data_IF_473217387330
#
_entry.id   IF_473217387330
#
_cell.length_a   1.000
_cell.length_b   1.000
_cell.length_c   1.000
_cell.angle_alpha   90.00
_cell.angle_beta   90.00
_cell.angle_gamma   90.00
#
_symmetry.space_group_name_H-M   'P 1'
#
loop_
_entity.id
_entity.type
_entity.pdbx_description
1 polymer ?
#
# COMPACT_ATOMS: atom_id res chain seq x y z
N UNK A 1 -5.34 -31.05 5.62
CA UNK A 1 -4.78 -30.02 5.33
C UNK A 1 -6.11 -29.26 5.25
N UNK A 2 -6.17 -28.37 5.72
CA UNK A 2 -7.57 -27.51 5.53
C UNK A 2 -7.31 -26.48 3.93
N UNK A 3 -8.41 -27.06 3.20
CA UNK A 3 -9.09 -26.48 2.01
C UNK A 3 -9.18 -24.86 2.14
N UNK A 4 -8.61 -23.90 0.78
CA UNK A 4 -8.95 -22.83 1.05
C UNK A 4 -9.42 -22.16 -0.35
N UNK A 5 -10.12 -21.43 -0.44
CA UNK A 5 -10.91 -20.56 -1.98
C UNK A 5 -10.22 -18.99 -1.61
N UNK A 6 -10.05 -18.48 -3.02
CA UNK A 6 -9.95 -17.36 -2.85
C UNK A 6 -10.64 -16.15 -3.77
N UNK A 7 -11.26 -15.57 -2.70
CA UNK A 7 -12.42 -14.85 -3.56
C UNK A 7 -12.33 -13.08 -3.34
N UNK A 8 -12.48 -12.65 -4.60
CA UNK A 8 -12.73 -11.44 -4.51
C UNK A 8 -14.35 -10.61 -4.70
N UNK A 9 -14.53 -9.41 -4.38
CA UNK A 9 -15.40 -8.80 -4.07
C UNK A 9 -15.77 -7.72 -5.54
N UNK A 10 -14.64 -6.88 -6.01
CA UNK A 10 -14.81 -6.33 -6.88
C UNK A 10 -13.73 -6.82 -8.16
N UNK A 11 -13.65 -6.44 -8.73
CA UNK A 11 -12.87 -6.27 -10.26
C UNK A 11 -11.59 -5.43 -9.91
N UNK A 12 -10.24 -6.16 -9.67
CA UNK A 12 -9.25 -5.93 -9.01
C UNK A 12 -9.51 -5.46 -7.85
N UNK A 13 -9.99 -5.98 -6.86
CA UNK A 13 -9.67 -5.54 -5.44
C UNK A 13 -8.96 -6.61 -4.54
N UNK A 14 -9.33 -6.24 -3.27
CA UNK A 14 -8.27 -7.39 -2.33
C UNK A 14 -8.85 -8.58 -2.62
N UNK A 15 -7.88 -9.60 -2.81
CA UNK A 15 -8.40 -11.22 -2.18
C UNK A 15 -8.48 -11.71 -1.06
N UNK A 16 -9.42 -12.39 -0.78
CA UNK A 16 -9.40 -13.07 0.73
C UNK A 16 -9.92 -14.14 0.93
N UNK A 17 -9.13 -15.27 1.19
CA UNK A 17 -9.62 -16.66 1.69
C UNK A 17 -10.18 -16.86 2.76
N UNK A 18 -10.82 -17.76 1.79
CA UNK A 18 -12.35 -18.46 2.57
C UNK A 18 -12.11 -19.62 2.40
N UNK A 19 -13.38 -20.35 3.51
CA UNK A 19 -13.23 -22.01 3.74
C UNK A 19 -14.47 -22.18 2.95
N UNK A 20 -14.49 -23.20 1.99
CA UNK A 20 -14.96 -23.83 0.71
C UNK A 20 -16.14 -24.51 1.49
N UNK A 21 -15.87 -24.53 2.97
CA UNK A 21 -17.05 -25.62 3.41
C UNK A 21 -17.84 -26.98 2.24
N UNK A 22 -16.63 -27.94 1.90
CA UNK A 22 -16.57 -29.01 1.42
C UNK A 22 -17.25 -28.19 -0.30
N UNK A 23 -17.58 -27.22 -0.43
CA UNK A 23 -17.61 -26.72 -1.97
C UNK A 23 -16.56 -26.97 -2.81
N UNK A 24 -16.84 -27.60 -4.17
CA UNK A 24 -16.13 -27.44 -5.09
C UNK A 24 -16.50 -26.40 -6.25
N UNK A 25 -15.50 -25.40 -5.89
CA UNK A 25 -15.23 -24.22 -5.99
C UNK A 25 -14.47 -24.09 -7.62
N UNK A 26 -14.65 -23.30 -8.72
CA UNK A 26 -13.36 -23.29 -10.09
C UNK A 26 -13.55 -21.93 -9.93
N UNK A 27 -12.32 -21.53 -10.36
CA UNK A 27 -12.46 -20.11 -10.67
C UNK A 27 -13.47 -19.70 -11.69
N UNK A 28 -13.37 -18.13 -11.28
CA UNK A 28 -14.75 -17.61 -11.88
C UNK A 28 -16.25 -18.15 -11.33
N UNK A 29 -16.36 -19.24 -10.66
CA UNK A 29 -17.65 -18.86 -9.96
C UNK A 29 -18.05 -17.77 -9.10
N UNK A 30 -19.46 -17.66 -9.00
CA UNK A 30 -20.02 -16.84 -8.19
C UNK A 30 -20.60 -17.12 -6.73
N UNK A 31 -19.95 -16.64 -5.91
CA UNK A 31 -20.46 -17.97 -4.78
C UNK A 31 -20.56 -16.64 -3.48
N UNK A 32 -22.00 -16.96 -2.64
CA UNK A 32 -22.47 -16.01 -1.08
C UNK A 32 -21.67 -16.37 -0.10
N UNK A 33 -20.79 -15.42 0.47
CA UNK A 33 -20.58 -15.19 1.54
C UNK A 33 -21.12 -14.36 2.19
N UNK A 34 -20.35 -14.80 3.81
CA UNK A 34 -21.01 -13.90 5.03
C UNK A 34 -19.81 -13.35 5.83
N UNK A 35 -19.87 -12.28 5.07
CA UNK A 35 -18.43 -11.47 6.39
C UNK A 35 -19.34 -10.41 7.24
N UNK A 36 -18.45 -9.95 8.16
CA UNK A 36 -18.54 -8.87 9.41
C UNK A 36 -19.73 -8.10 8.39
N UNK A 37 -19.56 -7.48 7.28
CA UNK A 37 -20.68 -6.91 6.97
C UNK A 37 -22.11 -6.76 6.60
N UNK A 38 -21.99 -8.37 6.32
CA UNK A 38 -23.49 -9.45 6.06
C UNK A 38 -23.14 -9.93 5.70
N UNK A 39 -24.19 -10.43 4.53
CA UNK A 39 -24.34 -11.37 2.79
C UNK A 39 -23.60 -10.45 2.21
N UNK A 40 -22.69 -11.26 1.43
CA UNK A 40 -22.13 -10.44 0.11
C UNK A 40 -21.83 -11.64 -0.94
N UNK A 41 -21.91 -11.32 -2.44
CA UNK A 41 -21.27 -11.85 -3.22
C UNK A 41 -20.21 -11.61 -3.93
N UNK A 42 -19.13 -12.56 -4.76
CA UNK A 42 -17.93 -12.58 -4.61
C UNK A 42 -17.99 -13.05 -5.93
N UNK A 43 -16.48 -13.69 -6.65
CA UNK A 43 -16.70 -14.13 -7.18
C UNK A 43 -14.85 -14.94 -6.80
N UNK A 44 -14.83 -16.05 -7.25
CA UNK A 44 -13.62 -16.83 -6.93
C UNK A 44 -12.48 -16.54 -8.16
N UNK A 45 -11.85 -16.57 -7.27
CA UNK A 45 -10.11 -15.95 -8.17
C UNK A 45 -9.26 -17.51 -8.46
N UNK A 46 -9.59 -18.06 -6.95
CA UNK A 46 -8.29 -19.67 -7.00
C UNK A 46 -9.90 -20.40 -6.45
N UNK A 47 -9.97 -21.63 -7.55
CA UNK A 47 -10.47 -22.92 -6.95
C UNK A 47 -10.33 -23.07 -5.44
N UNK A 48 -11.19 -23.92 -4.98
CA UNK A 48 -10.28 -25.06 -3.92
C UNK A 48 -9.40 -25.97 -3.98
N UNK A 49 -8.59 -25.55 -2.91
CA UNK A 49 -7.26 -25.80 -2.44
C UNK A 49 -6.61 -26.19 -1.74
N UNK A 50 -6.18 -27.25 -1.02
CA UNK A 50 -5.46 -27.69 0.05
C UNK A 50 -3.97 -27.13 0.03
N UNK A 51 -3.40 -26.27 1.40
CA UNK A 51 -2.68 -25.61 1.94
C UNK A 51 -1.82 -25.93 2.73
N UNK A 52 -0.82 -25.98 3.32
CA UNK A 52 -0.03 -26.34 4.85
C UNK A 52 -0.78 -25.54 5.85
N UNK A 53 -1.12 -25.76 7.09
CA UNK A 53 -1.72 -25.36 8.07
C UNK A 53 -1.20 -24.08 8.66
N UNK A 54 0.32 -24.28 8.45
CA UNK A 54 1.36 -22.80 8.81
C UNK A 54 0.94 -21.81 7.95
N UNK A 55 0.03 -22.08 6.68
CA UNK A 55 -0.08 -20.81 5.91
C UNK A 55 -1.63 -20.44 6.46
N UNK A 56 -2.19 -20.58 7.08
CA UNK A 56 -3.22 -20.46 6.96
C UNK A 56 -3.58 -19.49 8.50
N UNK A 57 -4.31 -18.52 7.74
CA UNK A 57 -4.62 -16.84 8.89
C UNK A 57 -6.22 -17.51 9.60
N UNK A 58 -6.24 -17.59 10.32
CA UNK A 58 -7.10 -18.40 11.10
C UNK A 58 -7.70 -17.20 12.06
N UNK A 59 -9.73 -16.78 12.40
CA UNK A 59 -10.38 -17.84 11.73
C UNK A 59 -10.64 -17.20 10.34
N UNK A 60 -11.23 -18.32 9.62
CA UNK A 60 -11.54 -18.15 7.83
C UNK A 60 -13.70 -18.08 8.07
N UNK A 61 -13.80 -17.00 7.38
CA UNK A 61 -15.07 -17.30 7.08
C UNK A 61 -15.64 -18.14 5.87
N UNK A 62 -16.95 -18.87 6.29
CA UNK A 62 -17.11 -19.96 5.25
C UNK A 62 -18.06 -19.05 4.07
N UNK A 63 -17.65 -20.03 3.03
CA UNK A 63 -18.60 -19.80 1.85
C UNK A 63 -19.97 -20.20 1.82
N UNK A 64 -21.07 -19.32 1.67
CA UNK A 64 -22.42 -20.01 2.24
C UNK A 64 -23.13 -21.19 1.30
N UNK A 65 -22.51 -20.85 -0.11
CA UNK A 65 -23.28 -21.38 -1.06
C UNK A 65 -22.83 -20.69 -2.74
N UNK A 66 -22.99 -21.86 -3.64
CA UNK A 66 -23.17 -20.99 -5.18
C UNK A 66 -23.99 -20.02 -5.36
N UNK A 67 -23.95 -19.20 -6.20
CA UNK A 67 -24.61 -17.95 -6.62
C UNK A 67 -25.52 -18.82 -7.32
N UNK A 68 -26.98 -18.28 -7.02
CA UNK A 68 -27.84 -18.79 -7.77
C UNK A 68 -28.91 -17.68 -9.08
N UNK A 69 -29.33 -18.36 -10.02
CA UNK A 69 -30.14 -17.40 -10.80
C UNK A 69 -30.99 -15.89 -9.76
N UNK A 70 -31.13 -16.30 -9.19
CA UNK A 70 -31.73 -15.08 -8.59
C UNK A 70 -30.74 -14.32 -7.96
N UNK A 71 -29.94 -14.51 -7.31
CA UNK A 71 -28.85 -13.67 -6.59
C UNK A 71 -28.27 -13.04 -7.41
N UNK A 72 -28.04 -13.39 -8.92
CA UNK A 72 -27.27 -13.14 -10.34
C UNK A 72 -28.52 -11.81 -10.84
N UNK A 73 -29.69 -11.90 -10.49
CA UNK A 73 -30.65 -10.86 -11.27
C UNK A 73 -30.78 -9.87 -9.76
N UNK A 74 -30.76 -9.72 -8.61
CA UNK A 74 -30.38 -9.33 -7.27
C UNK A 74 -28.96 -8.16 -7.78
N UNK A 75 -28.12 -9.04 -7.96
CA UNK A 75 -26.50 -8.42 -8.16
C UNK A 75 -27.12 -7.64 -9.49
N UNK A 76 -27.80 -7.73 -10.34
CA UNK A 76 -27.47 -6.83 -11.55
C UNK A 76 -28.80 -5.43 -11.35
N UNK A 77 -30.17 -5.66 -10.63
CA UNK A 77 -30.95 -4.74 -10.04
C UNK A 77 -29.94 -3.97 -9.48
N UNK A 78 -29.42 -4.21 -8.50
CA UNK A 78 -28.14 -3.52 -7.44
C UNK A 78 -27.31 -2.46 -8.39
N UNK A 79 -27.04 -3.12 -9.38
CA UNK A 79 -25.97 -2.26 -10.13
C UNK A 79 -26.99 -1.45 -10.67
N UNK A 80 -27.42 -1.75 -11.26
CA UNK A 80 -28.72 -0.66 -11.92
C UNK A 80 -29.10 0.22 -11.30
N UNK A 81 -29.22 0.25 -9.98
CA UNK A 81 -29.30 0.85 -8.61
C UNK A 81 -28.65 1.83 -8.52
N UNK A 82 -27.09 1.27 -8.05
CA UNK A 82 -26.30 1.88 -8.17
C UNK A 82 -25.69 2.84 -9.13
N UNK A 83 -25.81 2.90 -10.13
CA UNK A 83 -25.77 3.26 -11.24
C UNK A 83 -26.44 4.53 -11.24
N UNK A 84 -27.94 4.68 -11.09
CA UNK A 84 -28.98 5.55 -10.85
C UNK A 84 -28.39 6.48 -10.17
N UNK A 85 -28.11 6.29 -8.59
CA UNK A 85 -27.77 6.87 -7.69
C UNK A 85 -26.48 7.97 -7.62
N UNK A 86 -25.21 7.03 -8.23
CA UNK A 86 -24.42 7.84 -8.82
C UNK A 86 -24.51 9.01 -9.55
N UNK A 87 -25.45 8.67 -10.83
CA UNK A 87 -25.73 9.83 -11.57
C UNK A 87 -26.73 10.96 -10.89
N UNK A 88 -27.53 10.45 -10.40
CA UNK A 88 -28.36 11.55 -9.32
C UNK A 88 -27.51 12.21 -8.30
N UNK A 89 -26.92 11.51 -7.20
CA UNK A 89 -25.60 12.15 -6.25
C UNK A 89 -24.59 13.46 -7.39
N UNK A 90 -24.20 13.20 -8.45
CA UNK A 90 -23.44 14.06 -9.45
C UNK A 90 -24.37 15.31 -9.57
N UNK A 91 -25.56 15.34 -10.15
CA UNK A 91 -26.23 16.14 -10.34
C UNK A 91 -26.64 17.16 -9.14
N UNK A 92 -27.17 16.84 -7.96
CA UNK A 92 -27.37 17.02 -6.57
C UNK A 92 -25.56 17.80 -6.31
N UNK A 93 -24.76 16.75 -6.30
CA UNK A 93 -23.31 18.19 -5.97
C UNK A 93 -23.32 18.82 -6.21
N UNK A 94 -23.25 18.93 -8.05
CA UNK A 94 -23.69 20.11 -8.57
C UNK A 94 -24.54 21.23 -7.97
N UNK A 95 -25.62 20.78 -8.21
CA UNK A 95 -26.75 21.47 -8.02
C UNK A 95 -26.56 22.66 -6.52
N UNK A 96 -25.85 22.00 -5.61
CA UNK A 96 -26.04 22.18 -4.37
C UNK A 96 -24.25 23.02 -4.33
N UNK A 97 -23.54 22.59 -4.98
CA UNK A 97 -22.00 23.35 -5.29
C UNK A 97 -20.93 23.10 -3.83
N UNK A 98 -21.48 21.66 -3.50
CA UNK A 98 -20.47 20.65 -3.02
C UNK A 98 -19.28 20.81 -4.03
N UNK A 99 -18.08 20.59 -2.68
CA UNK A 99 -16.46 21.03 -3.53
C UNK A 99 -16.32 19.59 -3.57
N UNK A 100 -17.09 18.55 -3.81
CA UNK A 100 -16.72 16.88 -3.74
C UNK A 100 -16.72 16.29 -4.97
N UNK A 101 -15.61 15.39 -5.17
CA UNK A 101 -16.02 14.34 -6.39
C UNK A 101 -16.55 12.45 -5.62
N UNK A 102 -17.41 12.51 -6.38
CA UNK A 102 -17.59 11.06 -6.04
C UNK A 102 -16.69 10.01 -7.34
N UNK A 103 -16.99 9.22 -6.25
CA UNK A 103 -15.74 8.29 -6.48
C UNK A 103 -16.55 6.78 -6.74
N UNK A 104 -17.01 6.66 -6.02
CA UNK A 104 -17.79 5.19 -6.25
C UNK A 104 -19.01 4.25 -5.69
N UNK A 105 -20.36 4.27 -6.42
CA UNK A 105 -21.68 4.42 -5.82
C UNK A 105 -21.76 3.01 -5.77
N UNK A 106 -21.96 2.11 -4.51
CA UNK A 106 -22.36 0.48 -4.45
C UNK A 106 -23.91 0.90 -3.71
N UNK A 107 -24.60 -0.98 -3.88
CA UNK A 107 -25.52 -0.94 -3.11
C UNK A 107 -25.15 -2.13 -2.27
N UNK A 108 -25.55 -2.39 -1.19
CA UNK A 108 -24.81 -3.80 -0.53
C UNK A 108 -25.88 -4.92 -0.89
N UNK A 109 -25.47 -5.88 -0.54
CA UNK A 109 -25.72 -7.08 -1.85
C UNK A 109 -27.31 -7.38 -1.31
N UNK A 110 -27.51 -7.29 -0.25
CA UNK A 110 -29.09 -7.63 0.15
C UNK A 110 -29.90 -6.39 0.13
N UNK A 111 -29.36 -5.22 -0.23
CA UNK A 111 -30.19 -3.99 -0.71
C UNK A 111 -30.88 -3.08 0.58
N UNK A 112 -29.72 -3.09 1.58
CA UNK A 112 -30.10 -2.40 2.81
C UNK A 112 -29.64 -1.25 2.57
N UNK A 113 -28.31 -1.04 2.41
CA UNK A 113 -28.22 0.77 1.84
C UNK A 113 -27.23 0.78 0.52
N UNK A 114 -27.43 1.99 0.06
CA UNK A 114 -25.73 2.48 -0.96
C UNK A 114 -25.25 2.75 -0.17
N UNK A 115 -23.98 2.61 -0.71
CA UNK A 115 -22.72 3.33 -0.17
C UNK A 115 -22.20 4.26 -1.01
N UNK A 116 -22.57 5.22 -0.95
CA UNK A 116 -21.42 6.34 -1.67
C UNK A 116 -20.30 6.60 -1.49
N UNK A 117 -18.85 6.48 -2.01
CA UNK A 117 -18.30 7.10 -1.53
C UNK A 117 -17.34 8.36 -2.28
N UNK A 118 -16.65 9.00 -1.84
CA UNK A 118 -16.46 10.55 -2.27
C UNK A 118 -14.90 11.36 -1.68
N UNK A 119 -14.42 11.87 -2.40
CA UNK A 119 -13.05 12.36 -1.97
C UNK A 119 -13.50 13.85 -2.01
N UNK A 120 -13.16 14.61 -0.74
CA UNK A 120 -13.25 16.17 -0.63
C UNK A 120 -11.82 16.36 0.06
N UNK A 121 -11.09 17.67 0.01
CA UNK A 121 -9.96 18.47 0.35
C UNK A 121 -10.43 18.65 1.74
N UNK A 122 -11.63 19.63 1.55
CA UNK A 122 -12.25 19.83 3.42
C UNK A 122 -13.13 19.20 3.39
N UNK A 123 -13.82 19.46 5.14
CA UNK A 123 -15.07 19.07 5.67
C UNK A 123 -16.26 20.00 4.92
N UNK A 124 -17.24 19.26 4.09
CA UNK A 124 -18.60 19.38 3.41
C UNK A 124 -19.40 19.42 4.31
N UNK A 125 -20.58 20.40 4.43
CA UNK A 125 -21.74 19.69 4.92
C UNK A 125 -22.60 19.80 3.98
N UNK A 126 -22.83 18.09 3.55
CA UNK A 126 -23.66 17.70 2.60
C UNK A 126 -25.45 16.59 3.41
N UNK A 127 -25.79 17.21 4.70
CA UNK A 127 -26.76 16.65 5.10
C UNK A 127 -28.24 17.38 4.13
N UNK A 128 -28.23 18.20 3.42
CA UNK A 128 -28.94 18.41 2.55
C UNK A 128 -29.28 17.37 1.47
N UNK A 129 -28.08 16.88 0.71
CA UNK A 129 -27.67 16.12 -0.35
C UNK A 129 -27.96 14.88 0.34
N UNK A 130 -27.72 14.24 1.36
CA UNK A 130 -28.18 12.34 2.15
C UNK A 130 -29.76 12.53 2.07
N UNK A 131 -30.52 14.33 3.08
CA UNK A 131 -32.30 13.90 2.72
C UNK A 131 -32.70 13.71 1.48
N UNK A 132 -32.25 14.09 0.53
CA UNK A 132 -32.55 14.02 -1.18
C UNK A 132 -32.73 12.60 -1.43
N UNK A 133 -31.35 12.20 -1.58
CA UNK A 133 -30.64 10.84 -1.95
C UNK A 133 -32.02 9.93 -1.11
N UNK A 134 -31.94 9.95 0.33
CA UNK A 134 -33.09 8.98 1.20
C UNK A 134 -33.91 9.17 0.56
N UNK A 135 -34.67 10.18 0.44
CA UNK A 135 -36.19 10.66 0.25
C UNK A 135 -36.21 10.11 -1.47
N UNK A 136 -35.30 9.96 -2.30
CA UNK A 136 -35.87 9.35 -3.96
C UNK A 136 -35.67 8.21 -3.92
N UNK A 137 -34.41 7.59 -3.28
CA UNK A 137 -34.19 6.08 -3.31
C UNK A 137 -34.45 4.97 -2.21
N UNK A 138 -35.46 5.99 -1.51
CA UNK A 138 -36.20 4.82 -0.21
C UNK A 138 -35.41 3.44 0.58
N UNK A 139 -33.88 4.42 0.49
CA UNK A 139 -32.50 3.40 1.05
C UNK A 139 -32.18 3.97 1.73
N UNK A 140 -31.20 3.67 2.55
CA UNK A 140 -30.41 4.07 3.41
C UNK A 140 -29.15 4.62 3.17
N UNK A 141 -28.82 5.86 2.83
CA UNK A 141 -27.71 6.50 1.95
C UNK A 141 -26.43 6.72 3.27
N UNK A 142 -25.66 5.92 2.60
CA UNK A 142 -24.53 6.12 3.45
C UNK A 142 -23.19 6.51 2.90
N UNK A 143 -22.30 7.82 3.64
CA UNK A 143 -21.77 8.62 2.45
C UNK A 143 -19.69 7.92 3.57
N UNK A 144 -19.13 7.79 2.64
CA UNK A 144 -17.86 7.02 3.12
C UNK A 144 -16.85 7.92 2.25
N UNK A 145 -15.95 8.89 2.77
CA UNK A 145 -14.80 9.98 2.57
C UNK A 145 -13.80 8.89 2.27
N UNK A 146 -12.92 8.91 1.22
CA UNK A 146 -12.05 8.67 0.49
C UNK A 146 -10.62 9.30 0.74
N UNK A 147 -9.59 9.25 1.02
CA UNK A 147 -8.48 9.72 1.46
C UNK A 147 -7.47 10.15 0.18
N UNK A 148 -6.60 11.24 0.36
CA UNK A 148 -5.59 11.36 -1.57
C UNK A 148 -5.22 10.12 -1.73
N UNK A 149 -4.66 9.47 -0.99
CA UNK A 149 -3.68 8.35 -1.10
C UNK A 149 -4.40 6.55 -1.63
N UNK A 150 -5.76 6.72 -1.20
CA UNK A 150 -6.68 5.57 -1.61
C UNK A 150 -7.76 5.96 -3.07
N UNK A 151 -7.68 7.32 -3.24
CA UNK A 151 -7.91 7.83 -4.68
C UNK A 151 -7.03 7.35 -5.53
N UNK A 152 -5.70 8.06 -5.24
CA UNK A 152 -4.49 8.01 -6.22
C UNK A 152 -4.39 6.33 -6.15
N UNK A 153 -5.22 5.86 -5.58
CA UNK A 153 -4.54 3.90 -5.44
C UNK A 153 -5.44 4.21 -6.81
N UNK A 154 -6.49 4.33 -6.66
CA UNK A 154 -7.87 3.50 -7.60
C UNK A 154 -7.46 4.24 -9.13
N UNK A 155 -7.39 5.36 -8.74
CA UNK A 155 -6.97 6.17 -10.35
C UNK A 155 -5.34 5.44 -10.75
N UNK A 156 -4.66 5.16 -10.53
CA UNK A 156 -3.16 5.03 -10.69
C UNK A 156 -2.07 5.67 -10.96
N UNK A 157 -1.24 5.55 -12.37
CA UNK A 157 -0.53 6.33 -12.82
C UNK A 157 1.04 5.93 -12.76
N UNK A 158 1.22 7.24 -12.81
CA UNK A 158 3.35 6.90 -13.08
C UNK A 158 3.80 7.97 -11.65
N UNK A 159 4.79 7.78 -10.66
CA UNK A 159 5.82 9.10 -9.96
C UNK A 159 6.39 9.77 -10.91
N UNK A 160 6.93 10.33 -9.83
CA UNK A 160 8.39 11.26 -10.42
C UNK A 160 9.62 10.08 -11.21
N UNK A 161 9.63 9.15 -10.35
CA UNK A 161 10.49 8.57 -10.47
C UNK A 161 10.58 7.64 -12.16
N UNK A 162 9.16 7.56 -13.05
CA UNK A 162 8.76 7.03 -13.80
C UNK A 162 8.34 5.74 -13.85
N UNK A 163 8.19 5.11 -12.69
CA UNK A 163 7.40 3.86 -11.91
C UNK A 163 6.48 4.11 -11.96
N UNK A 164 5.26 2.83 -11.57
CA UNK A 164 4.02 2.87 -11.11
C UNK A 164 3.74 3.23 -9.89
N UNK A 165 2.98 4.12 -9.75
CA UNK A 165 3.06 5.28 -8.39
C UNK A 165 3.04 3.73 -6.92
N UNK A 166 3.51 4.50 -5.64
CA UNK A 166 4.14 3.88 -4.97
C UNK A 166 2.86 3.33 -4.00
N UNK A 167 2.12 4.22 -3.67
CA UNK A 167 0.10 3.99 -3.11
C UNK A 167 -0.45 2.80 -4.08
N UNK A 168 -0.31 2.15 -5.27
CA UNK A 168 -0.37 1.42 -5.88
C UNK A 168 0.12 0.00 -5.94
N UNK A 169 1.82 0.22 -5.72
CA UNK A 169 2.57 -0.60 -5.99
C UNK A 169 2.89 -1.52 -4.64
N UNK A 170 2.58 -0.33 -3.41
CA UNK A 170 2.99 -0.90 -2.25
C UNK A 170 1.71 -1.07 -1.42
N UNK A 171 0.68 -1.86 -1.74
CA UNK A 171 -0.49 -2.05 -1.52
C UNK A 171 -0.80 -2.30 0.40
N UNK A 172 0.35 -2.91 1.11
CA UNK A 172 0.49 -3.63 2.02
C UNK A 172 0.46 -2.58 3.63
N UNK A 173 1.21 -1.67 3.63
CA UNK A 173 1.80 -0.93 4.77
C UNK A 173 1.24 0.13 5.04
N UNK A 174 -0.10 0.16 5.62
CA UNK A 174 -0.89 1.53 5.67
C UNK A 174 -0.44 2.01 7.55
N UNK A 175 1.05 2.10 7.47
CA UNK A 175 1.69 2.77 8.57
C UNK A 175 2.06 3.85 8.20
N UNK A 176 1.83 5.44 8.61
CA UNK A 176 2.10 6.16 8.78
C UNK A 176 2.98 7.02 8.20
N UNK A 177 3.95 7.40 7.18
CA UNK A 177 4.84 7.92 6.47
C UNK A 177 5.63 9.28 7.33
N UNK A 178 6.57 9.24 7.74
CA UNK A 178 7.01 10.26 8.61
C UNK A 178 8.58 10.96 7.76
N UNK A 179 8.72 12.54 8.16
CA UNK A 179 9.51 13.45 7.71
C UNK A 179 11.11 12.47 8.46
N UNK A 180 10.87 11.71 9.67
CA UNK A 180 11.63 11.65 9.75
C UNK A 180 12.63 10.36 8.91
N UNK A 181 11.88 9.44 8.17
CA UNK A 181 11.96 8.75 7.21
C UNK A 181 13.16 9.07 6.01
N UNK A 182 12.42 10.41 5.73
CA UNK A 182 13.09 11.17 4.61
C UNK A 182 14.42 11.57 5.25
N UNK A 183 14.31 12.23 6.33
CA UNK A 183 15.59 12.27 6.87
C UNK A 183 16.78 11.14 6.63
N UNK A 184 16.78 10.06 7.17
CA UNK A 184 17.33 9.65 7.24
C UNK A 184 17.78 8.72 6.47
N UNK A 185 16.93 8.58 4.89
CA UNK A 185 17.47 8.35 3.72
C UNK A 185 18.13 9.85 2.72
N UNK A 186 18.45 10.94 3.89
CA UNK A 186 19.34 11.79 3.51
C UNK A 186 18.38 12.32 1.93
N UNK A 187 17.33 12.27 1.89
CA UNK A 187 16.51 13.03 0.92
C UNK A 187 16.20 15.11 1.15
N UNK A 188 16.22 15.51 0.38
CA UNK A 188 15.56 17.08 0.80
C UNK A 188 14.18 17.31 1.04
N UNK A 189 14.35 17.99 2.44
CA UNK A 189 13.31 18.23 2.91
C UNK A 189 12.03 19.28 2.10
N UNK A 190 12.34 19.26 0.83
CA UNK A 190 11.37 19.77 -0.01
C UNK A 190 10.11 19.19 -0.72
N UNK A 191 9.39 19.18 -0.26
CA UNK A 191 7.82 18.84 -0.80
C UNK A 191 7.82 17.74 -2.19
N UNK A 192 7.97 18.75 -2.98
CA UNK A 192 8.39 18.12 -4.36
C UNK A 192 9.35 16.65 -4.76
N UNK A 193 9.98 16.76 -3.54
CA UNK A 193 11.45 15.89 -3.89
C UNK A 193 11.05 14.45 -2.65
N UNK A 194 10.00 14.90 -1.41
CA UNK A 194 9.34 13.84 -0.99
C UNK A 194 7.93 13.37 -0.61
N UNK A 195 7.08 14.32 -1.83
CA UNK A 195 5.38 14.04 -1.64
C UNK A 195 5.50 13.65 -2.96
N UNK A 196 4.09 12.41 -2.88
CA UNK A 196 4.06 11.32 -4.23
C UNK A 196 2.89 12.61 -4.76
N UNK A 197 2.53 11.55 -5.66
CA UNK A 197 1.24 12.29 -6.59
C UNK A 197 -0.05 12.74 -5.81
N UNK A 198 -0.35 11.61 -4.83
CA UNK A 198 -1.58 12.24 -4.29
C UNK A 198 -1.43 13.23 -2.72
N UNK A 199 -0.39 14.18 -3.26
CA UNK A 199 -0.23 15.31 -2.14
C UNK A 199 0.65 15.08 -0.76
N UNK A 200 0.57 13.84 -0.45
CA UNK A 200 1.37 13.12 0.96
C UNK A 200 2.79 12.81 0.67
N UNK A 201 3.20 12.78 1.50
CA UNK A 201 4.89 11.62 1.69
C UNK A 201 4.88 10.30 0.97
N UNK A 202 5.53 10.40 0.12
CA UNK A 202 5.78 9.15 -0.59
C UNK A 202 5.80 7.62 0.26
N UNK A 203 4.98 7.05 -0.15
CA UNK A 203 5.17 5.39 0.82
C UNK A 203 6.36 4.55 0.31
N UNK A 204 7.16 4.67 -0.72
CA UNK A 204 8.45 4.36 -0.75
C UNK A 204 9.60 4.83 -0.03
N UNK A 205 9.52 5.75 0.96
CA UNK A 205 10.16 6.08 2.02
C UNK A 205 9.91 5.14 3.16
N UNK A 206 8.83 4.63 3.35
CA UNK A 206 8.99 3.51 4.48
C UNK A 206 8.98 2.04 4.09
N UNK A 207 8.52 1.77 2.72
CA UNK A 207 8.75 0.61 2.15
C UNK A 207 10.76 0.53 2.24
N UNK A 208 11.04 1.29 2.27
CA UNK A 208 12.69 1.54 1.82
C UNK A 208 13.42 1.53 3.20
N UNK A 209 12.59 1.72 4.32
CA UNK A 209 13.58 2.47 5.39
C UNK A 209 13.80 1.15 6.04
N UNK A 210 13.47 0.16 6.59
CA UNK A 210 14.37 -0.71 6.84
C UNK A 210 15.47 -0.96 6.42
N UNK A 211 15.54 -0.98 5.26
CA UNK A 211 16.96 -1.13 4.35
C UNK A 211 17.93 -0.30 5.11
N UNK A 212 17.42 1.22 4.97
CA UNK A 212 18.27 2.08 5.82
C UNK A 212 18.70 1.82 7.18
N UNK A 213 17.65 1.23 8.10
CA UNK A 213 17.85 1.30 9.38
C UNK A 213 19.34 -0.03 9.54
N UNK A 214 18.74 -0.74 8.87
CA UNK A 214 19.85 -2.10 8.72
C UNK A 214 21.29 -2.19 8.54
N UNK A 215 20.92 -1.44 6.88
CA UNK A 215 22.67 -0.84 6.33
C UNK A 215 22.90 -0.24 7.52
N UNK A 216 22.30 0.93 8.27
CA UNK A 216 23.54 1.69 9.03
C UNK A 216 23.87 1.15 10.45
N UNK A 217 23.79 -0.12 11.14
CA UNK A 217 23.79 -0.62 12.02
C UNK A 217 24.98 -1.62 11.70
N UNK A 218 25.03 -2.14 10.23
CA UNK A 218 26.20 -2.50 9.46
C UNK A 218 27.52 -1.63 9.02
N UNK A 219 27.22 -0.84 8.43
CA UNK A 219 27.76 0.05 7.38
C UNK A 219 28.91 0.52 8.45
N UNK A 220 30.28 0.82 8.22
CA UNK A 220 31.26 2.37 8.70
C UNK A 220 30.36 3.59 8.84
N UNK A 221 30.82 4.39 9.82
CA UNK A 221 30.03 5.65 10.40
C UNK A 221 31.22 6.72 8.70
N UNK A 222 30.22 7.51 8.44
CA UNK A 222 30.79 8.63 7.59
C UNK A 222 31.94 9.57 8.18
N UNK A 223 33.32 9.35 7.49
CA UNK A 223 34.44 9.60 8.08
C UNK A 223 35.30 8.67 8.63
N UNK A 224 34.27 7.55 8.91
CA UNK A 224 35.96 6.68 9.22
C UNK A 224 36.62 5.85 8.19
N UNK A 225 37.89 5.61 8.11
CA UNK A 225 39.11 5.01 7.21
C UNK A 225 38.89 3.58 6.98
N UNK A 226 38.89 3.31 6.12
CA UNK A 226 38.59 1.70 5.73
C UNK A 226 39.84 1.07 4.57
N UNK A 227 40.38 -0.18 4.62
CA UNK A 227 40.66 -0.82 3.45
C UNK A 227 39.50 -1.68 2.30
N UNK A 228 39.96 -0.62 0.97
CA UNK A 228 38.89 -1.74 -0.26
C UNK A 228 40.03 -2.42 -0.72
N UNK A 229 39.52 -2.92 -1.68
CA UNK A 229 40.37 -3.72 -2.54
C UNK A 229 40.82 -2.53 -3.75
N UNK A 230 40.77 -1.57 -3.74
CA UNK A 230 41.78 -0.68 -4.29
C UNK A 230 42.35 0.09 -3.79
N UNK A 231 42.53 0.15 -2.06
CA UNK A 231 43.23 0.78 -1.47
C UNK A 231 42.48 1.38 -0.12
N UNK A 232 43.63 1.91 0.53
CA UNK A 232 42.73 2.40 2.05
C UNK A 232 42.25 3.89 1.54
N UNK A 233 41.06 4.56 2.03
CA UNK A 233 40.10 5.36 1.59
C UNK A 233 39.07 5.80 2.94
N UNK A 234 37.73 6.86 2.66
CA UNK A 234 37.66 7.33 3.79
C UNK A 234 36.07 6.56 3.57
N UNK A 235 34.82 6.79 4.00
CA UNK A 235 34.03 5.97 4.08
C UNK A 235 32.99 7.60 3.65
N UNK A 236 32.64 8.56 2.54
CA UNK A 236 32.06 9.34 2.76
C UNK A 236 30.63 9.34 1.81
N UNK A 237 29.95 8.39 1.78
CA UNK A 237 28.33 8.13 1.66
C UNK A 237 28.39 6.90 1.56
N UNK A 238 27.06 6.64 1.67
CA UNK A 238 26.49 5.36 1.48
C UNK A 238 25.16 5.37 0.10
N UNK A 239 25.31 4.34 -0.17
CA UNK A 239 24.52 3.45 -1.55
C UNK A 239 23.98 2.63 -0.90
N UNK A 240 22.66 2.98 -0.14
CA UNK A 240 22.05 1.99 0.90
C UNK A 240 21.37 0.94 -0.49
N UNK A 241 20.75 1.29 -1.92
CA UNK A 241 19.84 0.30 -2.24
C UNK A 241 20.57 -0.34 -3.08
N UNK A 242 22.21 0.11 -3.20
CA UNK A 242 23.30 -0.95 -3.85
C UNK A 242 24.08 -1.72 -2.50
N UNK A 243 23.89 -1.39 -1.35
CA UNK A 243 24.39 -1.92 -0.17
C UNK A 243 26.09 -2.03 -0.34
N UNK A 244 26.39 -0.68 -0.61
CA UNK A 244 27.31 -0.14 -0.69
C UNK A 244 28.28 1.06 -0.05
N UNK A 245 29.12 1.37 0.35
CA UNK A 245 29.31 3.00 0.30
C UNK A 245 30.35 3.32 -0.66
N UNK A 246 30.49 4.69 -0.46
CA UNK A 246 31.44 5.64 -1.19
C UNK A 246 32.79 5.79 -0.33
N UNK A 247 34.05 5.26 -1.03
CA UNK A 247 35.09 5.60 0.21
C UNK A 247 35.68 6.85 -1.17
N UNK A 248 36.41 7.38 -0.36
CA UNK A 248 37.17 8.77 -0.81
C UNK A 248 38.86 7.97 -0.76
N UNK A 249 39.28 7.26 -1.83
CA UNK A 249 41.00 7.08 -2.07
C UNK A 249 41.84 8.40 -2.05
N UNK A 250 41.37 9.73 -1.84
CA UNK A 250 42.36 10.80 -2.26
C UNK A 250 42.72 11.60 -3.57
N UNK A 251 42.53 12.60 -3.66
CA UNK A 251 42.65 13.29 -4.72
C UNK A 251 41.62 13.35 -5.89
N UNK A 252 40.35 12.85 -5.23
CA UNK A 252 39.02 13.26 -5.50
C UNK A 252 39.01 11.43 -6.10
N UNK A 253 39.56 11.00 -6.28
CA UNK A 253 39.41 9.19 -6.20
C UNK A 253 38.09 8.69 -5.73
N UNK A 254 36.92 8.82 -6.10
CA UNK A 254 36.15 7.86 -5.26
C UNK A 254 35.57 6.56 -5.87
N UNK A 255 35.79 5.64 -5.26
CA UNK A 255 35.32 4.01 -5.73
C UNK A 255 33.82 3.64 -4.65
N UNK A 256 33.27 2.61 -5.28
CA UNK A 256 32.33 1.67 -3.95
C UNK A 256 32.11 0.68 -3.79
N UNK A 257 32.20 0.50 -2.65
CA UNK A 257 32.64 -1.11 -2.28
C UNK A 257 31.78 -1.41 -1.35
N UNK A 258 31.64 -3.13 -1.06
CA UNK A 258 30.92 -3.73 -0.57
C UNK A 258 30.48 -3.65 0.95
N UNK A 259 29.99 -3.71 1.74
CA UNK A 259 30.02 -3.99 3.24
C UNK A 259 30.82 -5.61 3.68
N UNK A 260 30.69 -6.30 2.70
CA UNK A 260 32.12 -7.42 2.78
C UNK A 260 33.27 -6.90 2.03
N UNK A 261 33.67 -6.23 1.34
CA UNK A 261 35.11 -6.03 1.17
C UNK A 261 35.17 -4.85 1.42
N UNK A 262 34.78 -4.40 2.68
CA UNK A 262 35.81 -3.20 3.46
C UNK A 262 36.34 -3.83 5.16
N UNK A 263 37.47 -3.69 5.34
CA UNK A 263 38.26 -4.34 6.51
C UNK A 263 38.52 -3.29 7.67
N UNK A 264 38.44 -2.14 8.66
CA UNK A 264 38.84 -1.78 9.76
C UNK A 264 40.49 -1.66 9.64
N UNK A 265 40.74 -0.06 9.77
CA UNK A 265 41.96 0.00 9.14
C UNK A 265 43.19 -0.51 10.64
N UNK A 266 44.00 -1.26 9.98
CA UNK A 266 45.00 -1.83 10.28
C UNK A 266 45.90 -0.52 11.55
N UNK A 267 45.27 -1.34 13.06
CA UNK A 267 45.83 -0.37 14.12
C UNK A 267 47.36 -0.28 13.45
N UNK A 268 48.24 0.99 13.87
CA UNK A 268 49.32 1.56 13.73
C UNK A 268 50.62 0.38 14.59
N UNK A 269 51.35 -0.50 14.47
CA UNK A 269 52.10 -1.45 15.02
C UNK A 269 52.81 -0.60 16.00
N UNK A 270 52.60 -0.99 17.47
CA UNK A 270 53.24 0.52 18.25
C UNK A 270 54.48 -0.52 19.05
N UNK A 271 55.41 -0.55 17.85
CA UNK A 271 56.60 -1.43 18.32
C UNK A 271 57.50 -0.87 17.72
N UNK A 272 57.85 0.59 18.28
CA UNK A 272 59.60 1.23 17.30
C UNK A 272 59.63 2.44 18.48
N UNK A 273 59.65 2.60 19.84
CA UNK A 273 60.12 3.80 20.38
C UNK A 273 60.53 3.20 20.96
N UNK A 274 61.84 2.67 21.24
CA UNK A 274 62.63 2.12 22.28
C UNK A 274 63.85 3.41 22.84
N UNK A 275 63.76 3.77 23.73
CA UNK A 275 64.96 4.46 24.58
C UNK A 275 65.52 4.95 23.72
N UNK A 276 66.08 6.41 23.79
CA UNK A 276 67.69 6.87 24.20
C UNK A 276 66.93 7.71 24.95
N UNK A 277 67.86 8.08 26.31
CA UNK A 277 68.24 9.47 27.25
C UNK A 277 69.76 9.26 27.33
N UNK A 278 70.09 9.86 26.55
CA UNK A 278 71.54 10.39 26.69
C UNK A 278 71.71 12.22 27.07
#
# INVERSE_FOLDING_TARGET
MPELTEIVFRDGGKVYSFDPDGLKLDAGDKVIVRTKRGVEMGKVVVGSHEVPEEEVVQPLEKVVRKATSSDMDSASRNRKLAARAARVCEERVEEYGLDMRIISTEVVFDGSKIVISFFAEERIDFRKLVEDLARKFRTRIEFRQIGVRDEARLIGGHGPCGRKICCTAFAGDQQPVSIKMAKQQQLPLNPMKISGLCGRLMCCLKYEHNAYVEFKEKAPAKGTRVNTPRGEGTVVDFLVPKEKVLVDLGEGHQVEAGLDEIEPPKKPDKRGRGRQRG
#
